data_IF_079712579788
#
_entry.id   IF_079712579788
#
_cell.length_a   1.000
_cell.length_b   1.000
_cell.length_c   1.000
_cell.angle_alpha   90.00
_cell.angle_beta   90.00
_cell.angle_gamma   90.00
#
_symmetry.space_group_name_H-M   'P 1'
#
loop_
_entity.id
_entity.type
_entity.pdbx_description
1 polymer ?
#
# COMPACT_ATOMS: atom_id res chain seq x y z
N UNK A 1 3.21 -17.14 -39.57
CA UNK A 1 2.28 -17.14 -38.56
C UNK A 1 0.98 -18.17 -38.50
N UNK A 2 0.38 -18.40 -38.05
CA UNK A 2 -0.82 -19.44 -37.77
C UNK A 2 -1.89 -18.76 -37.72
N UNK A 3 -3.27 -18.82 -38.69
CA UNK A 3 -4.37 -18.32 -39.05
C UNK A 3 -5.33 -19.33 -39.12
N UNK A 4 -6.58 -19.42 -38.94
CA UNK A 4 -7.20 -20.01 -39.16
C UNK A 4 -8.21 -19.71 -40.30
N UNK A 5 -8.21 -21.39 -41.30
CA UNK A 5 -8.89 -21.30 -42.31
C UNK A 5 -10.38 -21.53 -42.26
N UNK A 6 -11.64 -20.76 -43.02
CA UNK A 6 -12.97 -21.12 -42.86
C UNK A 6 -13.13 -21.90 -43.67
N UNK A 7 -12.19 -22.42 -44.69
CA UNK A 7 -13.11 -23.54 -45.98
C UNK A 7 -12.64 -24.58 -45.33
N UNK A 8 -11.67 -25.03 -44.38
CA UNK A 8 -10.80 -26.49 -43.49
C UNK A 8 -11.35 -26.42 -42.40
N UNK A 9 -11.37 -25.17 -41.78
CA UNK A 9 -11.49 -25.53 -40.33
C UNK A 9 -10.66 -25.60 -39.35
N UNK A 10 -9.24 -25.64 -39.90
CA UNK A 10 -8.13 -25.96 -38.72
C UNK A 10 -7.21 -24.38 -39.11
N UNK A 11 -6.18 -24.61 -38.36
CA UNK A 11 -5.21 -23.55 -37.92
C UNK A 11 -4.09 -23.52 -38.91
N UNK A 12 -3.76 -23.08 -39.46
CA UNK A 12 -2.46 -23.47 -40.58
C UNK A 12 -1.28 -22.38 -40.57
N UNK A 13 -0.29 -22.70 -40.97
CA UNK A 13 0.79 -21.54 -40.95
C UNK A 13 1.24 -21.01 -42.40
N UNK A 14 1.16 -19.83 -42.71
CA UNK A 14 1.20 -19.29 -44.36
C UNK A 14 2.20 -18.55 -44.76
N UNK A 15 2.83 -19.00 -45.96
CA UNK A 15 3.71 -18.79 -46.61
C UNK A 15 3.31 -17.72 -47.63
N UNK A 16 4.03 -16.73 -48.84
CA UNK A 16 3.29 -16.04 -49.62
C UNK A 16 3.58 -16.78 -51.04
N UNK A 17 2.96 -16.89 -52.12
CA UNK A 17 3.40 -16.81 -53.64
C UNK A 17 2.30 -16.19 -54.48
N UNK A 18 2.71 -15.31 -55.33
CA UNK A 18 2.00 -14.65 -56.29
C UNK A 18 1.90 -14.84 -57.65
N UNK A 19 0.68 -15.40 -58.41
CA UNK A 19 0.64 -15.70 -59.74
C UNK A 19 -0.07 -14.93 -60.35
N UNK A 20 -0.21 -14.15 -60.91
CA UNK A 20 -0.90 -13.00 -62.01
C UNK A 20 -1.45 -14.09 -63.29
N UNK A 21 -3.02 -14.29 -63.53
CA UNK A 21 -3.09 -14.89 -64.47
C UNK A 21 -3.92 -14.03 -65.68
N UNK A 22 -3.29 -13.71 -66.89
CA UNK A 22 -3.98 -13.27 -68.33
C UNK A 22 -5.10 -13.93 -68.99
N UNK A 23 -5.59 -13.52 -70.00
CA UNK A 23 -6.98 -13.27 -71.00
C UNK A 23 -7.64 -14.68 -71.51
N UNK A 24 -8.58 -14.45 -71.99
CA UNK A 24 -9.49 -14.70 -73.35
C UNK A 24 -10.56 -15.98 -73.42
N UNK A 25 -11.88 -15.60 -73.65
CA UNK A 25 -12.77 -16.27 -74.73
C UNK A 25 -12.37 -17.10 -75.98
N UNK A 26 -12.95 -18.32 -76.26
CA UNK A 26 -14.38 -18.34 -77.23
C UNK A 26 -15.15 -19.62 -76.78
N UNK A 27 -16.33 -19.38 -77.11
CA UNK A 27 -17.39 -20.20 -77.32
C UNK A 27 -18.50 -20.92 -75.87
N UNK A 28 -19.64 -21.05 -76.00
CA UNK A 28 -20.50 -20.55 -75.41
C UNK A 28 -20.48 -22.19 -74.62
N UNK A 29 -20.74 -22.19 -73.35
CA UNK A 29 -21.43 -22.81 -72.12
C UNK A 29 -20.86 -22.30 -70.81
N UNK A 30 -21.89 -22.18 -69.79
CA UNK A 30 -22.19 -21.13 -68.75
C UNK A 30 -21.18 -21.04 -67.69
N UNK A 31 -20.07 -20.26 -67.72
CA UNK A 31 -19.92 -20.10 -66.48
C UNK A 31 -20.04 -19.84 -65.32
N UNK A 32 -19.58 -20.43 -64.03
CA UNK A 32 -20.35 -20.02 -62.62
C UNK A 32 -19.47 -18.90 -61.85
N UNK A 33 -19.74 -17.53 -61.96
CA UNK A 33 -19.33 -16.59 -61.24
C UNK A 33 -18.49 -17.31 -60.18
N UNK A 34 -17.68 -18.01 -59.77
CA UNK A 34 -17.00 -18.37 -58.77
C UNK A 34 -16.19 -17.27 -58.15
N UNK A 35 -16.56 -16.66 -57.31
CA UNK A 35 -16.05 -15.05 -56.47
C UNK A 35 -14.14 -16.22 -56.61
N UNK A 36 -13.31 -15.60 -56.53
CA UNK A 36 -12.09 -15.64 -56.47
C UNK A 36 -11.92 -15.76 -55.15
N UNK A 37 -11.47 -17.04 -54.54
CA UNK A 37 -11.06 -17.22 -53.11
C UNK A 37 -9.74 -16.32 -52.80
N UNK A 38 -9.92 -15.58 -52.38
CA UNK A 38 -8.70 -14.40 -51.71
C UNK A 38 -8.46 -14.82 -50.44
N UNK A 39 -6.96 -15.32 -50.61
CA UNK A 39 -6.59 -15.77 -49.67
C UNK A 39 -5.74 -14.15 -48.98
N UNK A 40 -6.37 -13.58 -47.96
CA UNK A 40 -5.64 -12.41 -47.31
C UNK A 40 -4.74 -11.44 -47.82
N UNK A 41 -4.53 -10.56 -48.77
CA UNK A 41 -3.89 -9.42 -49.01
C UNK A 41 -4.74 -8.09 -49.32
N UNK A 42 -4.98 -7.29 -48.68
CA UNK A 42 -5.53 -5.76 -48.70
C UNK A 42 -7.45 -5.69 -48.51
N UNK A 43 -7.75 -4.75 -47.30
CA UNK A 43 -8.74 -4.77 -46.93
C UNK A 43 -9.23 -3.12 -47.65
N UNK A 44 -9.68 -2.90 -48.87
CA UNK A 44 -10.07 -1.87 -49.44
C UNK A 44 -10.94 -1.08 -48.30
N UNK A 45 -11.26 0.14 -48.07
CA UNK A 45 -11.88 0.61 -47.02
C UNK A 45 -13.57 0.20 -46.91
N UNK A 46 -14.09 -0.22 -47.49
CA UNK A 46 -15.20 -0.48 -47.31
C UNK A 46 -15.29 -2.20 -46.76
N UNK A 47 -14.45 -2.95 -46.26
CA UNK A 47 -14.84 -4.34 -45.63
C UNK A 47 -14.66 -4.36 -44.52
N UNK A 48 -14.63 -2.96 -43.78
CA UNK A 48 -13.95 -3.15 -41.98
C UNK A 48 -15.31 -3.21 -41.27
N UNK A 49 -16.06 -2.72 -41.45
CA UNK A 49 -17.66 -3.21 -40.85
C UNK A 49 -18.14 -4.27 -40.66
N UNK A 50 -17.96 -5.50 -41.56
CA UNK A 50 -18.56 -7.07 -41.38
C UNK A 50 -17.79 -7.56 -40.53
N UNK A 51 -16.42 -6.93 -40.85
CA UNK A 51 -15.04 -8.01 -40.37
C UNK A 51 -15.25 -7.69 -38.85
N UNK A 52 -15.53 -6.59 -38.07
CA UNK A 52 -15.74 -6.06 -36.96
C UNK A 52 -16.81 -6.81 -36.24
N UNK A 53 -18.24 -6.82 -37.04
CA UNK A 53 -19.45 -7.49 -36.71
C UNK A 53 -19.37 -8.97 -36.07
N UNK A 54 -18.29 -9.65 -37.51
CA UNK A 54 -17.98 -11.49 -36.99
C UNK A 54 -17.19 -11.41 -36.27
N UNK A 55 -15.99 -10.85 -35.64
CA UNK A 55 -14.99 -10.84 -34.39
C UNK A 55 -16.23 -10.88 -33.42
N UNK A 56 -17.27 -9.51 -33.38
CA UNK A 56 -18.05 -9.61 -32.26
C UNK A 56 -19.08 -10.55 -31.47
N UNK A 57 -19.45 -11.17 -33.18
CA UNK A 57 -20.18 -12.46 -32.94
C UNK A 57 -19.34 -13.65 -32.40
N UNK A 58 -18.21 -13.41 -32.75
CA UNK A 58 -17.56 -14.66 -31.95
C UNK A 58 -16.97 -14.77 -30.93
N UNK A 59 -16.54 -13.37 -30.53
CA UNK A 59 -16.65 -12.82 -28.85
C UNK A 59 -17.55 -13.22 -28.44
N UNK A 60 -18.70 -13.09 -28.52
CA UNK A 60 -19.89 -13.52 -27.78
C UNK A 60 -19.65 -15.26 -27.50
N UNK A 61 -19.59 -15.95 -28.21
CA UNK A 61 -20.06 -17.49 -28.74
C UNK A 61 -18.90 -18.12 -27.89
N UNK A 62 -17.90 -17.71 -27.73
CA UNK A 62 -16.91 -18.38 -26.89
C UNK A 62 -16.68 -17.32 -25.63
N UNK A 63 -17.28 -16.23 -25.34
CA UNK A 63 -17.22 -15.50 -23.91
C UNK A 63 -15.87 -15.12 -24.03
N UNK A 64 -15.00 -14.31 -24.77
CA UNK A 64 -13.78 -13.63 -24.79
C UNK A 64 -14.34 -12.07 -24.48
N UNK A 65 -13.16 -11.59 -23.93
CA UNK A 65 -13.62 -10.06 -23.28
C UNK A 65 -13.66 -9.02 -24.59
N UNK A 66 -14.10 -8.16 -24.82
CA UNK A 66 -14.89 -7.38 -25.53
C UNK A 66 -14.24 -6.32 -25.21
N UNK A 67 -13.76 -5.37 -26.18
CA UNK A 67 -12.93 -4.19 -26.34
C UNK A 67 -13.76 -2.70 -25.71
N UNK A 68 -14.59 -3.05 -24.97
CA UNK A 68 -15.46 -2.17 -24.39
C UNK A 68 -14.72 -2.59 -22.99
N UNK A 69 -14.83 -3.91 -22.00
CA UNK A 69 -14.76 -4.56 -20.49
C UNK A 69 -12.91 -3.98 -20.60
N UNK A 70 -12.61 -3.75 -21.57
CA UNK A 70 -10.92 -3.73 -21.91
C UNK A 70 -10.69 -2.23 -21.30
N UNK A 71 -11.32 -1.04 -22.05
CA UNK A 71 -11.28 0.08 -22.09
C UNK A 71 -11.87 0.51 -20.33
N UNK A 72 -12.85 -0.65 -19.58
CA UNK A 72 -13.18 -0.35 -18.20
C UNK A 72 -12.42 -0.65 -17.33
N UNK A 73 -11.66 -1.90 -17.56
CA UNK A 73 -10.66 -1.82 -16.68
C UNK A 73 -9.65 -0.82 -16.82
N UNK A 74 -9.35 -0.46 -17.67
CA UNK A 74 -7.96 0.72 -17.95
C UNK A 74 -8.84 2.30 -17.08
N UNK A 75 -10.23 2.56 -16.99
CA UNK A 75 -10.15 3.47 -16.37
C UNK A 75 -10.46 2.91 -15.16
N UNK A 76 -10.79 1.86 -14.77
CA UNK A 76 -11.15 1.15 -12.95
C UNK A 76 -9.73 1.59 -12.29
N UNK A 77 -8.54 1.21 -13.13
CA UNK A 77 -7.65 0.88 -12.51
C UNK A 77 -6.34 2.42 -12.53
N UNK A 78 -7.01 3.37 -13.46
CA UNK A 78 -6.23 4.54 -13.63
C UNK A 78 -4.98 4.25 -14.47
N UNK A 79 -4.73 2.92 -15.33
CA UNK A 79 -3.69 3.09 -15.96
C UNK A 79 -3.64 2.64 -17.27
N UNK A 80 -2.19 2.92 -18.31
CA UNK A 80 -2.44 3.08 -19.38
C UNK A 80 -2.01 1.39 -20.50
N UNK A 81 -2.55 1.58 -21.63
CA UNK A 81 -2.57 0.34 -21.86
C UNK A 81 -1.43 -0.79 -22.38
N UNK A 82 0.14 0.51 -22.40
CA UNK A 82 1.04 -0.20 -22.05
C UNK A 82 1.92 -0.71 -20.94
N UNK A 83 1.68 0.14 -19.90
CA UNK A 83 1.71 -0.31 -18.73
C UNK A 83 1.23 -1.73 -18.15
N UNK A 84 0.12 -1.64 -18.64
CA UNK A 84 -1.18 -3.11 -18.09
C UNK A 84 -0.28 -4.16 -19.07
N UNK A 85 -0.05 -3.64 -20.48
CA UNK A 85 0.35 -5.14 -21.02
C UNK A 85 1.74 -5.43 -20.35
N UNK A 86 2.93 -4.70 -19.46
CA UNK A 86 4.26 -4.70 -19.37
C UNK A 86 3.59 -5.59 -17.84
N UNK A 87 3.11 -4.75 -17.03
CA UNK A 87 2.38 -6.24 -15.87
C UNK A 87 1.90 -7.31 -15.87
N UNK A 88 0.95 -7.22 -17.10
CA UNK A 88 0.88 -8.87 -17.42
C UNK A 88 1.65 -9.85 -17.92
N UNK A 89 3.25 -9.15 -17.94
CA UNK A 89 3.91 -9.81 -18.67
C UNK A 89 3.86 -10.45 -20.20
N UNK A 90 3.02 -9.29 -20.40
CA UNK A 90 2.64 -9.42 -22.28
C UNK A 90 4.03 -8.51 -22.99
N UNK A 91 3.83 -8.63 -24.32
CA UNK A 91 4.56 -7.88 -25.28
C UNK A 91 3.95 -6.28 -25.48
N UNK A 92 4.57 -5.14 -25.30
CA UNK A 92 3.89 -3.79 -25.11
C UNK A 92 2.41 -3.44 -25.74
N UNK A 93 2.59 -4.27 -27.13
CA UNK A 93 1.51 -3.61 -28.13
C UNK A 93 0.11 -4.59 -27.80
N UNK A 94 0.29 -5.37 -26.76
CA UNK A 94 -0.40 -6.64 -27.30
C UNK A 94 -2.06 -6.50 -26.93
N UNK A 95 -1.95 -5.58 -25.49
CA UNK A 95 -3.47 -4.78 -25.28
C UNK A 95 -3.90 -3.65 -25.95
N UNK A 96 -2.98 -2.98 -26.77
CA UNK A 96 -3.45 -1.57 -27.37
C UNK A 96 -4.11 -2.54 -28.96
N UNK A 97 -3.50 -3.94 -29.67
CA UNK A 97 -4.10 -4.68 -30.71
C UNK A 97 -5.74 -5.06 -29.96
N UNK A 98 -6.14 -5.52 -28.97
CA UNK A 98 -6.95 -6.10 -28.20
C UNK A 98 -8.19 -5.05 -28.07
N UNK A 99 -7.84 -3.95 -27.61
CA UNK A 99 -8.60 -2.47 -27.68
C UNK A 99 -9.07 -1.85 -28.67
N UNK A 100 -8.18 -2.09 -29.85
CA UNK A 100 -8.64 -2.01 -31.29
C UNK A 100 -9.44 -3.07 -31.93
N UNK A 101 -10.16 -4.13 -31.62
CA UNK A 101 -10.76 -5.04 -31.92
C UNK A 101 -10.05 -6.65 -32.65
N UNK A 102 -8.45 -6.35 -32.38
CA UNK A 102 -8.42 -8.02 -32.71
C UNK A 102 -8.84 -9.21 -31.26
N UNK A 103 -8.71 -10.09 -31.83
CA UNK A 103 -9.31 -11.44 -31.34
C UNK A 103 -8.14 -11.52 -29.67
N UNK A 104 -8.35 -11.56 -28.96
CA UNK A 104 -6.89 -12.60 -27.81
C UNK A 104 -7.37 -14.04 -27.67
N UNK A 105 -6.10 -14.39 -26.85
CA UNK A 105 -6.46 -15.94 -27.07
C UNK A 105 -7.17 -16.17 -25.63
N UNK A 106 -7.37 -17.52 -25.39
CA UNK A 106 -8.51 -17.69 -24.46
C UNK A 106 -8.06 -17.18 -22.74
N UNK A 107 -6.61 -17.92 -22.82
CA UNK A 107 -5.89 -17.40 -21.52
C UNK A 107 -5.53 -15.82 -21.42
N UNK A 108 -5.79 -15.19 -22.24
CA UNK A 108 -5.64 -13.37 -21.87
C UNK A 108 -6.62 -13.04 -21.79
N UNK A 109 -7.79 -13.59 -22.41
CA UNK A 109 -9.14 -12.80 -22.03
C UNK A 109 -9.34 -13.55 -20.45
N UNK A 110 -8.97 -14.45 -19.75
CA UNK A 110 -9.32 -15.07 -18.73
C UNK A 110 -8.46 -13.91 -17.99
N UNK A 111 -7.70 -14.05 -18.03
CA UNK A 111 -6.60 -12.87 -17.31
C UNK A 111 -7.25 -11.48 -17.06
N UNK A 112 -8.08 -10.52 -18.26
CA UNK A 112 -8.29 -9.74 -17.86
C UNK A 112 -9.65 -9.87 -17.42
N UNK A 113 -10.66 -10.84 -17.70
CA UNK A 113 -11.96 -10.80 -16.87
C UNK A 113 -11.58 -10.86 -15.22
N UNK A 114 -9.94 -11.47 -14.53
CA UNK A 114 -9.68 -12.14 -13.63
C UNK A 114 -9.53 -10.32 -13.15
N UNK A 115 -8.54 -9.75 -13.35
CA UNK A 115 -8.40 -8.25 -12.68
C UNK A 115 -9.33 -7.19 -12.46
N UNK A 116 -10.56 -7.68 -13.94
CA UNK A 116 -11.56 -6.72 -13.68
C UNK A 116 -12.71 -7.46 -12.85
N UNK A 117 -12.84 -8.35 -12.07
CA UNK A 117 -13.62 -9.09 -10.90
C UNK A 117 -12.61 -8.56 -9.72
N UNK A 118 -11.74 -9.10 -9.75
CA UNK A 118 -10.92 -9.39 -8.47
C UNK A 118 -9.74 -7.89 -8.38
N UNK A 119 -10.12 -6.88 -8.08
CA UNK A 119 -9.10 -5.65 -7.51
C UNK A 119 -7.91 -6.37 -6.17
N UNK A 120 -8.17 -7.29 -5.58
CA UNK A 120 -7.21 -7.59 -4.22
C UNK A 120 -5.82 -8.05 -5.50
N UNK A 121 -6.63 -9.14 -6.30
CA UNK A 121 -5.59 -10.17 -7.39
C UNK A 121 -4.85 -8.92 -8.00
N UNK A 122 -5.48 -7.69 -8.66
CA UNK A 122 -5.40 -6.89 -9.35
C UNK A 122 -4.05 -6.06 -8.48
N UNK A 123 -4.15 -5.62 -7.09
CA UNK A 123 -3.14 -5.04 -6.55
C UNK A 123 -1.81 -5.60 -6.20
N UNK A 124 -2.23 -7.45 -6.14
CA UNK A 124 -1.18 -8.41 -5.87
C UNK A 124 -0.09 -8.08 -6.91
N UNK A 125 -0.88 -7.86 -8.08
CA UNK A 125 -0.41 -8.17 -9.23
C UNK A 125 1.02 -6.85 -9.33
N UNK A 126 0.21 -5.52 -9.43
CA UNK A 126 0.77 -3.97 -9.03
C UNK A 126 2.24 -4.78 -8.18
N UNK A 127 1.67 -4.63 -7.01
CA UNK A 127 3.26 -4.97 -5.79
C UNK A 127 4.07 -5.65 -6.67
N UNK A 128 4.12 -7.00 -7.14
CA UNK A 128 5.12 -7.92 -7.44
C UNK A 128 5.96 -7.74 -8.59
N UNK A 129 4.88 -6.44 -9.59
CA UNK A 129 5.83 -6.37 -10.91
C UNK A 129 5.69 -5.26 -11.11
N UNK A 130 5.96 -4.10 -9.89
CA UNK A 130 6.09 -3.08 -9.97
C UNK A 130 7.75 -2.37 -10.62
N UNK A 131 8.71 -2.90 -10.88
CA UNK A 131 10.03 -2.72 -11.55
C UNK A 131 9.43 -2.66 -12.99
N UNK A 132 8.06 -3.72 -13.64
CA UNK A 132 8.25 -3.47 -14.85
C UNK A 132 7.37 -2.10 -15.65
N UNK A 133 6.97 -1.34 -14.46
CA UNK A 133 6.20 -0.16 -15.26
C UNK A 133 7.12 1.17 -14.58
N UNK A 134 6.19 2.24 -14.66
CA UNK A 134 6.85 3.43 -14.21
C UNK A 134 6.65 3.90 -13.07
N UNK A 135 7.29 4.20 -12.42
CA UNK A 135 6.99 4.97 -10.89
C UNK A 135 5.55 5.71 -10.62
N UNK A 136 5.87 6.69 -12.11
CA UNK A 136 4.37 7.13 -11.82
C UNK A 136 2.87 6.23 -12.25
N UNK A 137 3.09 5.69 -13.18
CA UNK A 137 1.98 4.57 -13.59
C UNK A 137 1.58 3.70 -12.42
N UNK A 138 3.04 3.33 -11.80
CA UNK A 138 2.69 2.20 -10.47
C UNK A 138 1.77 3.05 -9.02
N UNK A 139 2.12 4.58 -8.81
CA UNK A 139 1.55 5.20 -8.39
C UNK A 139 -0.14 5.68 -8.27
N UNK A 140 -0.28 6.00 -9.60
CA UNK A 140 -1.63 6.60 -10.02
C UNK A 140 -2.28 4.84 -9.90
N UNK A 141 -2.08 4.15 -10.75
CA UNK A 141 -3.01 2.83 -10.63
C UNK A 141 -2.80 2.22 -8.85
N UNK A 142 -2.06 2.69 -8.22
CA UNK A 142 -2.12 1.77 -7.01
C UNK A 142 -3.25 2.95 -5.95
N UNK A 143 -2.94 3.80 -6.39
CA UNK A 143 -4.21 4.77 -5.98
C UNK A 143 -5.89 4.63 -6.18
N UNK A 144 -6.08 4.46 -7.52
CA UNK A 144 -7.33 3.68 -8.04
C UNK A 144 -7.48 2.49 -7.72
N UNK A 145 -7.12 1.19 -7.33
CA UNK A 145 -6.94 0.00 -7.07
C UNK A 145 -7.45 0.29 -5.29
N UNK A 146 -6.92 1.17 -4.84
CA UNK A 146 -7.45 1.10 -2.98
C UNK A 146 -8.89 1.83 -3.28
N UNK A 147 -8.45 2.97 -4.15
CA UNK A 147 -10.54 3.20 -4.16
C UNK A 147 -11.52 2.10 -4.26
N UNK A 148 -11.57 1.52 -5.56
CA UNK A 148 -11.89 0.64 -6.05
C UNK A 148 -12.42 -0.77 -4.78
N UNK A 149 -10.59 -1.18 -4.31
CA UNK A 149 -11.11 -1.98 -3.29
C UNK A 149 -11.98 -1.88 -1.91
N UNK A 150 -12.34 -0.47 -2.11
CA UNK A 150 -13.70 0.19 -0.67
C UNK A 150 -12.47 -0.12 0.52
N UNK A 151 -11.18 -0.04 0.34
CA UNK A 151 -10.49 0.06 1.91
C UNK A 151 -10.80 1.46 1.91
N UNK A 152 -12.61 1.89 3.28
CA UNK A 152 -11.53 2.47 4.38
C UNK A 152 -9.78 2.63 4.84
N UNK A 153 -9.67 3.37 3.98
CA UNK A 153 -8.20 3.60 5.25
C UNK A 153 -8.57 3.10 6.52
N UNK A 154 -7.56 2.22 6.97
CA UNK A 154 -7.71 1.42 8.27
C UNK A 154 -7.77 2.49 8.60
N UNK A 155 -9.17 2.83 9.71
CA UNK A 155 -8.88 4.11 10.38
C UNK A 155 -7.83 3.84 11.49
N UNK A 156 -6.41 4.65 11.25
CA UNK A 156 -5.27 4.59 12.36
C UNK A 156 -5.85 4.33 13.42
N UNK A 157 -5.66 3.70 14.51
CA UNK A 157 -5.62 3.88 15.70
C UNK A 157 -4.51 5.25 16.25
N UNK A 158 -5.48 5.69 17.40
CA UNK A 158 -5.02 7.32 17.79
C UNK A 158 -3.54 6.84 18.28
N UNK A 159 -3.24 5.94 18.93
CA UNK A 159 -1.63 5.38 18.97
C UNK A 159 -0.75 5.13 17.86
N UNK A 160 -1.57 5.03 16.49
CA UNK A 160 -0.78 4.26 15.25
C UNK A 160 -0.95 6.14 14.52
N UNK A 161 -1.93 6.90 14.81
CA UNK A 161 -1.70 8.68 14.32
C UNK A 161 -0.88 9.39 15.76
N UNK A 162 -0.24 8.44 16.74
CA UNK A 162 0.38 9.12 17.66
C UNK A 162 1.57 9.05 17.23
N UNK A 163 2.11 7.80 16.57
CA UNK A 163 3.50 7.47 16.22
C UNK A 163 3.41 8.17 14.89
N UNK A 164 2.31 8.08 14.00
CA UNK A 164 3.41 8.69 13.03
C UNK A 164 3.59 9.91 13.40
N UNK A 165 3.23 10.90 13.99
CA UNK A 165 3.20 12.40 14.47
C UNK A 165 4.55 12.43 15.08
N UNK A 166 4.77 11.38 15.91
CA UNK A 166 6.42 11.08 16.43
C UNK A 166 7.54 11.02 15.64
N UNK A 167 7.18 10.45 14.63
CA UNK A 167 8.24 9.80 13.57
C UNK A 167 8.10 10.83 12.27
N UNK A 168 7.40 12.16 12.39
CA UNK A 168 7.45 12.89 11.87
C UNK A 168 8.36 14.13 12.42
N UNK A 169 7.65 14.18 13.49
CA UNK A 169 8.76 15.84 14.64
C UNK A 169 10.29 15.18 14.91
N UNK A 170 10.44 13.98 15.17
CA UNK A 170 11.98 14.00 15.50
C UNK A 170 12.86 13.18 13.98
N UNK A 171 14.37 13.41 14.33
CA UNK A 171 14.89 13.25 13.43
C UNK A 171 15.25 11.64 12.97
N UNK A 172 15.13 10.83 14.02
CA UNK A 172 15.47 9.07 13.87
C UNK A 172 15.02 8.68 15.18
N UNK A 173 13.97 7.89 15.29
CA UNK A 173 13.42 6.88 16.43
C UNK A 173 13.84 5.52 15.99
N UNK A 174 14.27 4.56 16.74
CA UNK A 174 14.37 3.42 16.77
C UNK A 174 12.77 3.11 17.65
N UNK A 175 12.74 1.91 17.13
CA UNK A 175 11.64 1.10 17.95
C UNK A 175 11.56 0.95 19.61
N UNK A 176 12.87 0.84 20.11
CA UNK A 176 13.12 1.22 21.34
C UNK A 176 12.85 2.59 22.32
N UNK A 177 13.04 3.58 21.71
CA UNK A 177 12.86 4.85 21.80
C UNK A 177 11.33 5.25 22.17
N UNK A 178 10.85 4.57 20.13
CA UNK A 178 9.74 4.75 20.27
C UNK A 178 8.39 4.29 21.38
N UNK A 179 8.82 3.60 21.83
CA UNK A 179 8.01 2.89 23.17
C UNK A 179 7.95 3.64 24.00
N UNK A 180 8.89 4.62 24.87
CA UNK A 180 9.64 5.71 25.43
C UNK A 180 8.72 6.85 25.53
N UNK A 181 8.83 7.29 24.19
CA UNK A 181 7.92 8.86 23.70
C UNK A 181 6.57 8.62 23.84
N UNK A 182 6.09 7.38 23.36
CA UNK A 182 4.49 6.99 23.39
C UNK A 182 4.33 7.04 24.98
N UNK A 183 4.87 6.23 25.59
CA UNK A 183 4.67 6.24 27.40
C UNK A 183 4.69 7.55 27.42
N UNK A 184 5.84 8.49 27.70
CA UNK A 184 5.47 10.20 28.29
C UNK A 184 4.55 10.77 27.78
N UNK A 185 4.34 10.26 26.36
CA UNK A 185 3.24 11.48 25.48
C UNK A 185 1.63 10.94 26.63
N UNK A 186 1.77 9.55 26.70
CA UNK A 186 0.35 9.10 27.67
C UNK A 186 -0.10 9.90 29.01
N UNK A 187 1.53 9.92 29.69
CA UNK A 187 1.81 10.37 30.96
C UNK A 187 1.28 11.73 31.06
N UNK A 188 2.11 12.76 29.88
CA UNK A 188 1.87 14.49 30.23
C UNK A 188 0.35 14.80 29.51
N UNK A 189 0.01 14.00 28.85
CA UNK A 189 -1.77 14.14 28.29
C UNK A 189 -2.55 13.97 29.28
N UNK A 190 -2.44 12.91 30.38
CA UNK A 190 -3.29 12.74 31.71
C UNK A 190 -2.90 13.85 32.27
N UNK A 191 -1.71 13.89 32.57
CA UNK A 191 -1.49 15.26 33.67
C UNK A 191 -1.99 16.89 33.30
N UNK A 192 -1.94 17.17 32.30
CA UNK A 192 -1.99 18.38 31.38
C UNK A 192 -3.79 18.55 31.07
N UNK A 193 -4.27 17.36 30.41
CA UNK A 193 -5.65 17.45 30.02
C UNK A 193 -6.21 16.44 30.37
N UNK A 194 -6.14 15.95 31.87
CA UNK A 194 -6.85 14.59 32.74
C UNK A 194 -7.51 13.60 31.75
N UNK A 195 -7.08 13.46 30.74
CA UNK A 195 -7.62 12.14 29.63
C UNK A 195 -6.49 11.19 29.58
N UNK A 196 -6.45 10.29 28.97
CA UNK A 196 -5.50 9.32 27.88
C UNK A 196 -5.26 9.71 26.86
N UNK A 197 -4.76 9.85 26.28
CA UNK A 197 -4.50 9.72 25.50
C UNK A 197 -4.76 8.99 24.12
N UNK A 198 -4.10 7.21 25.15
CA UNK A 198 -4.23 6.06 24.65
C UNK A 198 -5.53 5.13 25.27
N UNK A 199 -6.29 4.15 24.53
CA UNK A 199 -6.87 3.22 25.58
C UNK A 199 -6.15 1.77 25.82
N UNK A 200 -4.90 1.48 24.94
CA UNK A 200 -3.89 0.40 25.31
C UNK A 200 -3.58 0.23 26.28
N UNK A 201 -3.02 -0.56 27.04
CA UNK A 201 -2.31 -0.68 28.03
C UNK A 201 -1.31 -0.82 27.70
N UNK A 202 -0.45 -0.33 28.95
CA UNK A 202 1.01 0.00 28.59
C UNK A 202 1.54 -1.12 29.63
N UNK A 203 2.61 -2.30 29.14
CA UNK A 203 3.47 -3.09 29.74
C UNK A 203 4.78 -2.53 30.30
N UNK A 204 5.45 -3.63 31.62
CA UNK A 204 6.45 -3.09 32.44
C UNK A 204 7.03 -3.99 31.87
N UNK A 205 8.08 -4.07 30.74
CA UNK A 205 8.50 -5.03 30.17
C UNK A 205 10.20 -4.49 31.01
N UNK A 206 11.42 -5.78 30.97
CA UNK A 206 12.60 -5.51 31.30
C UNK A 206 13.46 -4.15 30.62
N UNK A 207 13.06 -3.73 29.40
CA UNK A 207 13.48 -2.73 28.81
C UNK A 207 12.49 -0.91 28.69
N UNK A 208 12.11 -1.62 29.90
CA UNK A 208 10.87 -0.28 30.44
C UNK A 208 9.60 -0.69 29.52
N UNK A 209 8.74 0.31 29.48
CA UNK A 209 7.39 0.31 29.22
C UNK A 209 7.49 0.13 27.78
N UNK A 210 6.08 -0.27 27.36
CA UNK A 210 5.96 -0.91 25.93
C UNK A 210 4.73 -1.35 25.96
N UNK A 211 3.97 -0.29 24.50
CA UNK A 211 2.73 -0.99 23.92
C UNK A 211 2.87 -2.32 22.96
N UNK A 212 2.41 -3.11 23.31
CA UNK A 212 2.70 -4.91 22.82
C UNK A 212 2.81 -4.36 20.96
N UNK A 213 1.38 -4.02 20.99
CA UNK A 213 0.81 -3.74 19.26
C UNK A 213 2.09 -3.15 18.36
N UNK A 214 2.25 -1.71 19.19
CA UNK A 214 3.27 -1.21 18.49
C UNK A 214 4.71 -1.96 18.69
N UNK A 215 5.22 -2.44 19.46
CA UNK A 215 6.49 -3.28 19.13
C UNK A 215 6.11 -4.12 18.59
N UNK A 216 5.04 -5.07 18.23
CA UNK A 216 5.33 -6.10 17.03
C UNK A 216 5.25 -5.46 15.82
N UNK A 217 4.89 -4.28 15.77
CA UNK A 217 4.71 -3.93 14.22
C UNK A 217 6.35 -3.29 13.88
N UNK A 218 6.80 -2.68 15.09
CA UNK A 218 8.14 -2.26 15.05
C UNK A 218 9.27 -3.18 15.15
N UNK A 219 9.39 -3.94 15.57
CA UNK A 219 9.78 -4.96 16.27
C UNK A 219 11.42 -5.46 15.26
N UNK A 220 10.89 -5.39 14.13
CA UNK A 220 11.86 -5.65 12.54
C UNK A 220 13.05 -5.02 12.52
N UNK A 221 12.53 -3.64 12.96
CA UNK A 221 14.25 -2.43 12.29
C UNK A 221 14.97 -2.87 13.41
N UNK A 222 14.68 -3.66 14.83
CA UNK A 222 16.02 -3.55 15.68
C UNK A 222 16.46 -2.57 16.34
N UNK A 223 17.59 -2.34 16.19
CA UNK A 223 18.29 -1.42 16.83
C UNK A 223 18.29 0.02 15.39
N UNK A 224 17.98 0.23 14.31
CA UNK A 224 18.10 0.73 13.22
C UNK A 224 16.90 1.38 13.57
N UNK A 225 16.48 2.83 13.05
CA UNK A 225 15.70 3.67 13.07
C UNK A 225 14.85 3.17 12.09
N UNK A 226 13.34 3.87 12.43
CA UNK A 226 12.01 3.49 11.98
C UNK A 226 11.71 4.04 10.34
N UNK A 227 12.19 3.55 9.65
CA UNK A 227 11.78 4.15 7.99
C UNK A 227 10.60 4.23 7.62
N UNK A 228 9.25 4.49 7.81
CA UNK A 228 7.88 4.13 6.85
C UNK A 228 8.05 5.58 6.37
N UNK A 229 6.72 5.34 5.24
CA UNK A 229 6.48 6.65 4.82
C UNK A 229 5.46 7.69 5.86
N UNK A 230 5.70 8.88 5.46
CA UNK A 230 5.14 9.72 6.71
C UNK A 230 3.99 10.21 6.41
N UNK A 231 3.92 10.81 5.56
CA UNK A 231 2.98 11.88 5.08
C UNK A 231 1.76 11.50 5.95
N UNK A 232 1.16 13.11 6.83
CA UNK A 232 -0.07 13.25 7.24
C UNK A 232 -1.38 11.96 7.46
N UNK A 233 -0.79 11.07 8.10
CA UNK A 233 -1.40 10.38 8.47
C UNK A 233 -2.04 10.27 10.07
N UNK A 234 -2.03 11.36 10.93
CA UNK A 234 -2.72 11.71 11.66
C UNK A 234 -3.34 13.67 12.16
N UNK A 235 -4.46 13.22 11.05
CA UNK A 235 -5.24 14.44 11.16
C UNK A 235 -6.76 13.93 11.85
N UNK A 236 -6.91 12.77 12.43
CA UNK A 236 -7.95 13.18 13.68
C UNK A 236 -7.25 13.60 15.18
N UNK A 237 -5.77 13.56 15.50
CA UNK A 237 -5.93 13.84 16.59
C UNK A 237 -5.90 15.40 16.82
N UNK A 238 -5.96 15.51 17.85
CA UNK A 238 -6.79 17.17 18.62
C UNK A 238 -5.51 17.93 18.65
N UNK A 239 -5.49 19.54 18.76
CA UNK A 239 -4.12 20.42 18.65
C UNK A 239 -3.77 20.08 19.83
N UNK A 240 -4.00 19.85 21.19
CA UNK A 240 -3.71 19.55 22.17
C UNK A 240 -2.96 18.56 22.25
N UNK A 241 -3.24 17.29 22.00
CA UNK A 241 -2.68 16.06 21.73
C UNK A 241 -1.44 16.12 20.84
N UNK A 242 -1.47 16.81 19.58
CA UNK A 242 -0.57 17.51 18.78
C UNK A 242 0.58 17.86 19.68
N UNK A 243 0.24 19.38 20.64
CA UNK A 243 1.27 19.71 21.47
C UNK A 243 2.18 18.84 22.59
N UNK A 244 1.45 17.78 23.07
CA UNK A 244 2.49 17.28 23.98
C UNK A 244 3.13 16.26 22.90
N UNK A 245 2.75 15.56 21.92
CA UNK A 245 3.47 14.88 21.34
C UNK A 245 4.62 15.65 20.92
N UNK A 246 4.28 16.65 20.30
CA UNK A 246 5.79 17.69 19.74
C UNK A 246 6.77 17.60 20.79
N UNK A 247 6.01 18.53 22.08
CA UNK A 247 6.87 18.81 23.27
C UNK A 247 7.69 17.52 23.72
N UNK A 248 6.92 16.17 23.99
CA UNK A 248 7.85 14.89 24.03
C UNK A 248 8.62 14.73 22.56
N UNK A 249 8.71 14.45 21.68
CA UNK A 249 9.91 14.61 20.24
C UNK A 249 10.85 15.50 20.56
N UNK A 250 10.29 17.17 20.97
CA UNK A 250 11.58 18.22 21.05
C UNK A 250 12.63 17.51 22.04
N UNK A 251 11.66 17.12 23.50
CA UNK A 251 12.51 17.22 24.81
C UNK A 251 13.00 15.35 25.42
N UNK A 252 12.30 14.58 24.54
CA UNK A 252 12.91 13.15 24.79
C UNK A 252 13.47 12.31 23.44
N UNK A 253 13.03 13.16 22.39
CA UNK A 253 13.18 12.39 21.19
C UNK A 253 14.84 12.87 20.88
N UNK A 254 15.37 13.63 21.41
CA UNK A 254 16.92 13.51 21.26
C UNK A 254 17.99 12.76 22.01
N UNK A 255 17.30 11.99 23.08
CA UNK A 255 17.73 11.08 23.67
C UNK A 255 17.70 9.59 23.03
N UNK A 256 18.71 8.72 23.15
CA UNK A 256 18.85 7.23 22.47
C UNK A 256 17.90 6.45 23.13
N UNK A 257 17.16 5.42 22.49
CA UNK A 257 16.51 4.14 23.24
C UNK A 257 17.14 3.91 24.92
N UNK A 258 18.26 3.81 24.90
CA UNK A 258 19.56 3.35 26.23
C UNK A 258 19.15 4.28 27.48
N UNK A 259 19.32 5.87 26.81
CA UNK A 259 19.00 6.83 27.83
C UNK A 259 17.80 6.74 28.08
N UNK A 260 16.64 6.90 27.06
CA UNK A 260 15.43 6.66 27.59
C UNK A 260 14.71 5.50 28.47
N UNK A 261 15.12 4.75 27.89
CA UNK A 261 15.57 3.01 28.88
C UNK A 261 15.65 3.51 30.51
N UNK A 262 16.69 4.27 30.50
CA UNK A 262 17.00 4.40 32.33
C UNK A 262 16.89 5.27 32.76
N UNK A 263 15.92 6.36 32.12
CA UNK A 263 14.69 7.70 32.61
C UNK A 263 13.45 6.97 32.86
N UNK A 264 13.10 6.12 32.00
CA UNK A 264 11.92 5.53 32.72
C UNK A 264 12.01 4.34 33.23
N UNK A 265 13.31 3.73 33.66
CA UNK A 265 13.42 2.96 35.16
C UNK A 265 13.72 3.60 36.27
N UNK A 266 13.81 5.18 36.11
CA UNK A 266 13.65 5.61 37.79
C UNK A 266 12.48 6.18 38.34
N UNK A 267 11.41 5.88 36.85
CA UNK A 267 9.99 5.85 37.29
C UNK A 267 9.28 4.98 38.46
N UNK A 268 8.46 5.60 39.22
CA UNK A 268 7.59 4.89 39.88
C UNK A 268 6.27 4.11 39.61
N UNK A 269 5.73 4.52 38.29
CA UNK A 269 5.16 3.65 37.72
C UNK A 269 5.48 1.95 37.23
N UNK A 270 6.56 2.07 36.02
CA UNK A 270 7.28 0.93 35.73
C UNK A 270 7.67 -0.09 36.70
N UNK A 271 8.59 0.78 38.30
CA UNK A 271 8.94 0.03 38.81
C UNK A 271 8.47 -0.76 40.36
N UNK A 272 7.14 0.30 40.08
CA UNK A 272 5.77 -0.80 41.46
C UNK A 272 5.01 -1.98 39.98
N UNK A 273 5.41 -1.68 38.74
CA UNK A 273 4.45 -2.58 38.00
C UNK A 273 5.13 -4.22 38.01
N UNK A 274 6.96 -4.22 38.31
CA UNK A 274 7.66 -5.22 38.33
C UNK A 274 8.11 -5.24 39.55
N UNK A 275 7.70 -4.76 40.69
CA UNK A 275 8.05 -5.41 42.27
C UNK A 275 8.32 -6.38 42.14
N UNK A 276 7.63 -7.36 41.96
CA UNK A 276 7.81 -8.96 42.03
C UNK A 276 8.40 -9.66 40.92
N UNK A 277 8.76 -8.90 39.87
CA UNK A 277 10.17 -9.62 38.86
C UNK A 277 11.16 -9.43 39.49
N UNK A 278 12.15 -10.09 38.64
CA UNK A 278 13.55 -10.02 38.66
C UNK A 278 14.01 -9.14 37.83
N UNK A 279 15.34 -8.50 37.96
CA UNK A 279 16.10 -7.74 37.13
C UNK A 279 16.22 -8.34 36.17
N UNK A 280 15.91 -7.58 34.74
CA UNK A 280 16.30 -8.33 33.29
C UNK A 280 15.30 -9.33 32.82
N UNK A 281 14.39 -10.16 33.93
CA UNK A 281 13.48 -11.11 33.48
C UNK A 281 12.51 -10.39 32.73
N UNK A 282 11.84 -10.82 31.71
CA UNK A 282 10.90 -10.94 31.23
C UNK A 282 9.25 -10.39 32.07
N UNK A 283 8.28 -9.52 31.77
CA UNK A 283 7.24 -9.28 32.26
C UNK A 283 6.34 -8.53 31.39
N UNK A 284 5.43 -8.96 31.45
CA UNK A 284 4.26 -8.32 30.85
C UNK A 284 2.48 -7.74 31.90
N UNK A 285 3.62 -8.02 32.88
CA UNK A 285 2.95 -7.04 33.90
C UNK A 285 1.87 -5.85 33.37
N UNK A 286 1.32 -4.77 33.57
CA UNK A 286 0.26 -3.57 32.76
C UNK A 286 0.82 -2.75 33.69
N UNK A 287 1.22 -1.83 33.77
CA UNK A 287 1.50 -0.09 34.42
C UNK A 287 -0.16 0.22 34.46
N UNK A 288 -0.45 0.10 36.00
CA UNK A 288 -2.02 0.58 35.73
C UNK A 288 -1.89 2.36 35.62
N UNK A 289 -3.13 2.61 35.11
CA UNK A 289 -3.49 3.88 34.27
C UNK A 289 -3.40 4.86 35.78
N UNK A 290 -4.04 4.47 36.95
CA UNK A 290 -4.05 5.13 38.47
C UNK A 290 -2.46 5.61 38.74
N UNK A 291 -1.45 4.34 38.16
CA UNK A 291 0.04 4.60 38.95
C UNK A 291 0.54 5.67 37.60
N UNK A 292 0.23 5.49 36.65
CA UNK A 292 0.82 6.98 35.85
C UNK A 292 0.21 8.33 35.77
N UNK A 293 -1.15 8.14 36.30
CA UNK A 293 -2.07 9.47 36.91
C UNK A 293 -1.26 10.23 38.10
N UNK A 294 -1.66 9.20 38.75
CA UNK A 294 -0.34 10.33 39.93
C UNK A 294 0.76 10.20 40.10
N UNK A 295 2.05 9.91 39.53
CA UNK A 295 2.68 9.91 39.07
C UNK A 295 3.34 11.66 38.14
N UNK A 296 2.71 11.72 36.84
CA UNK A 296 2.45 12.47 36.20
C UNK A 296 1.93 13.63 36.71
N UNK A 297 1.07 13.61 37.46
CA UNK A 297 0.37 14.52 38.29
C UNK A 297 1.54 15.40 39.16
N UNK A 298 2.02 13.98 39.66
CA UNK A 298 3.07 14.70 40.95
C UNK A 298 4.44 15.26 40.29
N UNK A 299 4.62 14.87 39.36
CA UNK A 299 5.98 15.35 38.03
C UNK A 299 5.57 16.52 37.93
N UNK A 300 4.23 17.34 37.39
CA UNK A 300 3.75 18.26 37.09
C UNK A 300 3.85 19.36 38.11
N UNK A 301 3.18 18.93 39.09
CA UNK A 301 3.04 19.74 40.83
C UNK A 301 4.71 20.22 41.10
N UNK A 302 5.83 19.15 40.48
CA UNK A 302 7.13 19.11 41.68
C UNK A 302 7.87 20.34 40.56
N UNK A 303 7.80 20.31 39.27
CA UNK A 303 8.15 21.04 38.72
C UNK A 303 7.30 22.48 38.07
N UNK A 304 6.44 22.73 39.16
CA UNK A 304 5.21 23.60 38.67
C UNK A 304 4.91 24.19 37.38
N UNK A 305 4.68 22.93 36.60
CA UNK A 305 4.24 22.87 34.80
C UNK A 305 2.96 23.56 35.00
N UNK A 306 3.31 24.82 33.97
CA UNK A 306 2.09 25.56 33.73
C UNK A 306 1.71 25.38 32.18
N UNK A 307 2.99 25.30 31.64
CA UNK A 307 2.61 25.42 29.44
C UNK A 307 3.30 23.74 29.64
N UNK A 308 3.07 23.66 28.55
CA UNK A 308 3.37 21.73 27.33
C UNK A 308 5.29 22.31 27.55
N UNK A 309 5.46 23.20 27.24
CA UNK A 309 6.90 23.40 26.81
C UNK A 309 7.88 23.08 28.55
N UNK A 310 7.25 23.26 29.74
CA UNK A 310 7.56 22.78 30.95
C UNK A 310 7.85 21.61 31.02
N UNK A 311 7.39 20.19 30.22
CA UNK A 311 8.03 19.41 30.31
C UNK A 311 9.58 18.87 30.49
N UNK A 312 10.07 20.00 29.67
CA UNK A 312 11.40 19.87 29.31
C UNK A 312 12.62 20.18 30.86
N UNK A 313 11.76 20.34 32.18
CA UNK A 313 12.42 20.28 33.04
C UNK A 313 12.14 18.82 33.91
N UNK A 314 11.14 17.82 33.76
CA UNK A 314 11.18 16.84 33.53
C UNK A 314 12.63 15.90 33.34
N UNK A 315 12.69 16.28 31.98
CA UNK A 315 13.83 15.61 30.83
C UNK A 315 15.13 15.85 32.14
N UNK A 316 15.00 16.95 32.14
CA UNK A 316 16.41 17.55 32.49
C UNK A 316 16.97 17.23 34.29
N UNK A 317 15.41 16.99 34.60
CA UNK A 317 15.80 16.55 36.04
C UNK A 317 15.85 14.91 36.16
N UNK A 318 15.69 14.00 34.89
CA UNK A 318 15.94 13.12 34.88
C UNK A 318 17.27 12.78 34.48
N UNK A 319 17.88 13.41 33.94
CA UNK A 319 19.40 13.45 33.23
C UNK A 319 20.14 13.92 34.41
N UNK A 320 19.74 14.72 35.19
CA UNK A 320 20.73 14.89 36.37
C UNK A 320 20.55 13.69 37.33
N UNK A 321 19.97 13.33 37.91
CA UNK A 321 19.44 12.59 38.77
C UNK A 321 20.12 10.76 37.87
N UNK A 322 20.21 10.56 36.57
CA UNK A 322 21.30 9.43 35.96
C UNK A 322 23.21 10.11 36.14
N UNK A 323 23.25 11.00 36.09
CA UNK A 323 24.68 11.82 36.45
C UNK A 323 25.42 12.00 37.90
N UNK A 324 24.09 11.84 38.51
CA UNK A 324 24.58 11.86 40.32
C UNK A 324 24.39 10.76 41.16
N UNK A 325 24.37 9.47 40.34
CA UNK A 325 24.73 7.95 40.68
C UNK A 325 25.86 7.83 41.00
#
# INVERSE_FOLDING_TARGET
MMRFCKNCKEIKSCSVQSETAIKKSRDNTADAVREPGYCCTFASEGYLPALRKACDDYRETIKLIKAEEIEEILKKYDIGKRPLSLLLGWKENTLTRYATGDLPTKDYSEMLKLISQNAAYYQNLLEHHKEKISLEAYHKSLAAVKEVMGRKEEELSKMEEAVCCLLEEAVEITPLALQKLLYFAQGFQKAFHSEFMFEEDCEAWSHGPVYRRIYEKYRNYGYLPIEEDRQNRYSHLSKEEKEILKAVAEYFGCYSGKVLERMTHEEEPWRNARRNTDEGASSSEVIQKESMTRYFSSVREKYNMINVSDIKEHALGLLEKMYHR
#
